data_IF_845215742748
#
_entry.id   IF_845215742748
#
_cell.length_a   1.000
_cell.length_b   1.000
_cell.length_c   1.000
_cell.angle_alpha   90.00
_cell.angle_beta   90.00
_cell.angle_gamma   90.00
#
_symmetry.space_group_name_H-M   'P 1'
#
loop_
_entity.id
_entity.type
_entity.pdbx_description
1 polymer ?
#
# COMPACT_ATOMS: atom_id res chain seq x y z
N UNK A 1 -23.58 8.28 -16.13
CA UNK A 1 -23.14 6.99 -16.07
C UNK A 1 -22.99 7.28 -14.83
N UNK A 2 -23.09 6.02 -14.51
CA UNK A 2 -22.82 5.45 -12.91
C UNK A 2 -21.24 4.97 -12.66
N UNK A 3 -20.11 5.83 -12.60
CA UNK A 3 -19.07 5.60 -12.35
C UNK A 3 -19.06 4.74 -11.14
N UNK A 4 -18.95 3.14 -11.13
CA UNK A 4 -18.47 2.76 -10.02
C UNK A 4 -17.46 2.97 -9.29
N UNK A 5 -17.91 2.75 -7.91
CA UNK A 5 -16.66 3.20 -6.64
C UNK A 5 -15.75 2.16 -6.72
N UNK A 6 -14.39 2.44 -7.90
CA UNK A 6 -13.53 1.62 -8.03
C UNK A 6 -12.54 2.24 -6.59
N UNK A 7 -11.98 1.45 -6.01
CA UNK A 7 -11.54 1.29 -4.43
C UNK A 7 -9.78 2.27 -4.78
N UNK A 8 -9.90 3.21 -5.22
CA UNK A 8 -8.83 4.09 -5.57
C UNK A 8 -7.77 4.93 -4.68
N UNK A 9 -8.20 4.88 -3.26
CA UNK A 9 -7.61 5.16 -2.02
C UNK A 9 -5.96 4.67 -2.18
N UNK A 10 -6.08 3.03 -2.09
CA UNK A 10 -4.69 2.99 -2.74
C UNK A 10 -3.57 3.33 -3.91
N UNK A 11 -4.39 3.47 -5.33
CA UNK A 11 -3.10 4.41 -5.63
C UNK A 11 -2.92 5.62 -5.98
N UNK A 12 -3.30 6.53 -4.74
CA UNK A 12 -3.35 7.98 -4.91
C UNK A 12 -2.37 8.07 -3.71
N UNK A 13 -2.28 7.12 -2.67
CA UNK A 13 -1.54 7.62 -1.52
C UNK A 13 0.28 7.03 -1.96
N UNK A 14 0.95 8.51 -1.25
CA UNK A 14 2.23 8.92 -1.35
C UNK A 14 3.25 7.35 -0.49
N UNK A 15 4.36 6.96 -1.01
CA UNK A 15 5.19 6.11 -0.13
C UNK A 15 4.92 6.62 1.61
N UNK A 16 4.42 7.79 2.19
CA UNK A 16 4.76 7.37 3.64
C UNK A 16 3.24 7.16 3.97
N UNK A 17 2.54 7.60 3.68
CA UNK A 17 1.14 7.47 3.77
C UNK A 17 1.06 5.85 3.56
N UNK A 18 0.98 5.49 2.25
CA UNK A 18 1.06 3.50 2.52
C UNK A 18 2.04 2.73 3.40
N UNK A 19 3.10 3.42 3.80
CA UNK A 19 4.03 2.99 5.20
C UNK A 19 3.59 3.40 6.33
N UNK A 20 3.04 4.27 6.45
CA UNK A 20 1.99 4.65 8.07
C UNK A 20 0.74 3.65 8.28
N UNK A 21 0.08 3.42 7.03
CA UNK A 21 -1.15 2.33 6.96
C UNK A 21 -0.32 0.75 7.04
N UNK A 22 0.72 0.33 6.41
CA UNK A 22 1.76 -0.71 6.73
C UNK A 22 1.72 -0.90 8.27
N UNK A 23 2.24 0.11 9.05
CA UNK A 23 2.87 0.13 10.41
C UNK A 23 1.33 0.38 11.07
N UNK A 24 0.19 0.75 10.80
CA UNK A 24 -0.92 0.71 11.46
C UNK A 24 -1.90 -0.59 11.49
N UNK A 25 -1.75 -1.64 10.72
CA UNK A 25 -1.77 -2.60 10.09
C UNK A 25 -1.28 -3.58 11.25
N UNK A 26 0.20 -3.55 10.79
CA UNK A 26 1.18 -4.32 11.78
C UNK A 26 1.16 -4.18 13.53
N UNK A 27 0.66 -3.23 13.64
CA UNK A 27 0.59 -2.67 15.01
C UNK A 27 -0.52 -3.71 15.73
N UNK A 28 -2.09 -3.29 14.63
CA UNK A 28 -2.87 -4.26 15.00
C UNK A 28 -3.14 -5.79 15.08
N UNK A 29 -1.49 -6.14 14.22
CA UNK A 29 -1.76 -7.99 14.31
C UNK A 29 -1.01 -7.91 15.22
N UNK A 30 -0.47 -7.39 16.03
CA UNK A 30 0.91 -7.67 17.19
C UNK A 30 -0.17 -7.49 18.23
N UNK A 31 -0.83 -6.77 18.24
CA UNK A 31 -2.21 -6.81 19.13
C UNK A 31 -3.18 -8.13 19.22
N UNK A 32 -2.93 -9.02 19.73
CA UNK A 32 -3.36 -10.57 20.06
C UNK A 32 -4.84 -10.49 20.68
N UNK A 33 -5.43 -9.37 20.23
CA UNK A 33 -6.92 -9.09 20.01
C UNK A 33 -7.67 -9.37 19.12
N UNK A 34 -7.00 -9.46 17.66
CA UNK A 34 -7.56 -9.34 16.47
C UNK A 34 -8.06 -10.81 16.05
N UNK A 35 -9.04 -10.70 15.87
CA UNK A 35 -10.18 -12.11 14.99
C UNK A 35 -9.41 -12.72 14.33
N UNK A 36 -9.25 -13.96 14.02
CA UNK A 36 -9.14 -15.34 12.58
C UNK A 36 -9.34 -14.11 11.10
N UNK A 37 -10.86 -13.95 11.30
CA UNK A 37 -11.40 -13.56 10.09
C UNK A 37 -10.39 -11.89 9.64
N UNK A 38 -10.43 -11.06 10.78
CA UNK A 38 -9.82 -9.64 10.73
C UNK A 38 -8.59 -9.62 10.20
N UNK A 39 -7.60 -10.45 10.83
CA UNK A 39 -6.47 -10.70 10.88
C UNK A 39 -5.87 -11.22 9.43
N UNK A 40 -6.64 -12.13 8.74
CA UNK A 40 -6.82 -12.94 7.27
C UNK A 40 -6.70 -11.39 6.37
N UNK A 41 -8.14 -10.63 6.74
CA UNK A 41 -8.09 -9.21 5.94
C UNK A 41 -7.21 -8.43 5.74
N UNK A 42 -6.48 -8.24 7.09
CA UNK A 42 -5.30 -6.82 7.06
C UNK A 42 -4.27 -7.57 6.79
N UNK A 43 -3.59 -9.19 6.52
CA UNK A 43 -2.59 -9.49 5.73
C UNK A 43 -2.77 -9.46 4.60
N UNK A 44 -4.21 -9.88 4.03
CA UNK A 44 -4.56 -8.81 2.63
C UNK A 44 -4.24 -8.05 1.47
N UNK A 45 -4.48 -7.23 3.19
CA UNK A 45 -4.44 -5.71 2.89
C UNK A 45 -3.10 -5.38 2.55
N UNK A 46 -2.16 -5.48 3.86
CA UNK A 46 -0.84 -5.40 4.10
C UNK A 46 0.16 -6.41 2.15
N UNK A 47 -0.66 -7.07 1.96
CA UNK A 47 -0.12 -8.03 0.09
C UNK A 47 -0.36 -6.92 -0.69
N UNK A 48 -1.32 -6.22 -0.62
CA UNK A 48 -2.07 -5.29 -1.89
C UNK A 48 -0.90 -3.85 -1.20
N UNK A 49 -0.92 -3.37 0.02
CA UNK A 49 0.24 -2.15 0.03
C UNK A 49 1.24 -2.42 -0.50
N UNK A 50 1.90 -3.36 0.05
CA UNK A 50 3.41 -3.86 -0.49
C UNK A 50 3.68 -3.51 -2.16
N UNK A 51 2.58 -4.45 -2.28
CA UNK A 51 2.86 -3.84 -4.22
C UNK A 51 2.36 -2.66 -4.55
N UNK A 52 1.77 -2.31 -4.07
CA UNK A 52 1.75 -1.18 -4.74
C UNK A 52 3.61 0.13 -3.77
N UNK A 53 3.67 -0.34 -2.53
CA UNK A 53 5.29 0.36 -2.25
C UNK A 53 6.05 -0.16 -3.50
N UNK A 54 6.05 -1.37 -3.86
CA UNK A 54 6.90 -2.14 -4.97
C UNK A 54 6.98 -0.85 -6.92
N UNK A 55 5.27 -0.42 -6.78
CA UNK A 55 5.07 0.17 -7.80
C UNK A 55 6.16 1.46 -7.70
N UNK A 56 5.39 2.15 -6.61
CA UNK A 56 5.83 3.34 -6.66
C UNK A 56 7.85 3.34 -6.18
N UNK A 57 8.45 3.07 -5.83
CA UNK A 57 9.71 2.44 -6.08
C UNK A 57 10.41 2.43 -7.39
N UNK A 58 9.77 1.41 -7.94
CA UNK A 58 9.73 1.17 -9.73
C UNK A 58 10.08 2.29 -10.16
N UNK A 59 8.68 3.55 -9.95
CA UNK A 59 8.42 4.23 -10.66
C UNK A 59 9.52 5.71 -10.10
N UNK A 60 9.70 5.54 -9.39
CA UNK A 60 11.11 6.41 -8.60
C UNK A 60 12.07 6.39 -9.59
N UNK A 61 12.47 4.91 -9.41
CA UNK A 61 13.97 4.38 -10.05
C UNK A 61 13.65 4.54 -11.17
N UNK A 62 12.70 4.03 -12.38
CA UNK A 62 12.56 4.37 -13.81
C UNK A 62 13.08 6.19 -13.79
N UNK A 63 12.04 7.02 -13.36
CA UNK A 63 12.01 8.61 -13.57
C UNK A 63 13.92 8.94 -12.43
N UNK A 64 14.15 8.53 -12.03
CA UNK A 64 16.02 8.65 -11.44
C UNK A 64 16.74 8.44 -12.38
N UNK A 65 16.44 6.79 -13.20
CA UNK A 65 17.36 6.73 -14.89
C UNK A 65 17.24 7.68 -15.95
N UNK A 66 15.72 7.76 -16.63
CA UNK A 66 15.50 9.34 -17.06
C UNK A 66 16.62 9.94 -17.08
N UNK A 67 16.45 10.81 -15.76
CA UNK A 67 17.00 11.94 -15.75
C UNK A 67 18.47 11.98 -15.70
N UNK A 68 19.14 10.99 -15.46
CA UNK A 68 20.33 10.65 -15.68
C UNK A 68 21.21 11.27 -17.18
N UNK A 69 20.37 10.95 -18.13
CA UNK A 69 20.97 10.62 -19.72
C UNK A 69 20.51 12.13 -20.30
N UNK A 70 20.28 13.41 -19.21
CA UNK A 70 19.79 14.60 -19.94
C UNK A 70 20.87 15.79 -19.15
#
# INVERSE_FOLDING_TARGET
MKNENIPNDVNSKSIKDTKDEIQDILSKLEDKTSDLETSKKDYERLLKLSKHMDSLFKKRIKNLSKNKNK
#
